data_IF_446042271072
#
_entry.id   IF_446042271072
#
_cell.length_a   1.000
_cell.length_b   1.000
_cell.length_c   1.000
_cell.angle_alpha   90.00
_cell.angle_beta   90.00
_cell.angle_gamma   90.00
#
_symmetry.space_group_name_H-M   'P 1'
#
loop_
_entity.id
_entity.type
_entity.pdbx_description
1 polymer ?
#
# COMPACT_ATOMS: atom_id res chain seq x y z
N UNK A 1 29.47 5.75 18.32
CA UNK A 1 29.41 4.38 18.39
C UNK A 1 27.84 4.68 17.13
N UNK A 2 28.36 3.30 16.29
CA UNK A 2 27.91 3.62 14.94
C UNK A 2 26.66 2.04 15.39
N UNK A 3 25.73 2.06 15.52
CA UNK A 3 24.33 1.11 15.47
C UNK A 3 23.98 0.80 14.31
N UNK A 4 24.37 -0.46 14.07
CA UNK A 4 24.25 -1.16 12.65
C UNK A 4 23.03 -1.52 12.53
N UNK A 5 22.14 -1.38 11.72
CA UNK A 5 20.50 -1.86 11.34
C UNK A 5 21.19 -2.43 10.44
N UNK A 6 21.12 -4.00 11.13
CA UNK A 6 20.89 -5.26 10.37
C UNK A 6 19.45 -5.53 10.08
N UNK A 7 19.38 -5.74 8.19
CA UNK A 7 18.08 -6.37 7.73
C UNK A 7 18.52 -7.01 7.40
N UNK A 8 17.33 -8.28 8.08
CA UNK A 8 16.96 -9.43 8.12
C UNK A 8 16.24 -9.69 6.75
N UNK A 9 17.03 -10.51 5.69
CA UNK A 9 15.90 -11.25 4.74
C UNK A 9 15.60 -12.30 4.62
N UNK A 10 14.13 -12.71 4.95
CA UNK A 10 13.76 -13.81 4.77
C UNK A 10 13.05 -14.39 3.93
N UNK A 11 14.09 -15.76 3.57
CA UNK A 11 13.52 -16.23 1.88
C UNK A 11 12.32 -17.30 2.29
N UNK A 12 11.19 -16.95 1.84
CA UNK A 12 10.36 -17.87 1.57
C UNK A 12 10.67 -19.08 0.02
N UNK A 13 10.79 -19.96 0.66
CA UNK A 13 10.45 -21.45 -0.76
C UNK A 13 8.98 -20.67 -1.00
N UNK A 14 9.23 -20.53 -2.48
CA UNK A 14 8.18 -19.96 -3.32
C UNK A 14 7.62 -21.89 -3.90
N UNK A 15 6.26 -22.48 -3.50
CA UNK A 15 5.38 -23.72 -4.31
C UNK A 15 5.37 -23.62 -5.99
N UNK A 16 5.86 -23.89 -6.57
CA UNK A 16 6.08 -23.82 -8.20
C UNK A 16 3.96 -23.68 -8.44
N UNK A 17 3.53 -22.57 -8.38
CA UNK A 17 2.18 -21.94 -8.72
C UNK A 17 2.17 -22.02 -10.11
N UNK A 18 1.30 -22.98 -10.66
CA UNK A 18 1.14 -22.97 -12.38
C UNK A 18 -0.25 -21.78 -12.21
N UNK A 19 0.67 -20.63 -12.41
CA UNK A 19 0.09 -19.39 -12.71
C UNK A 19 -0.46 -19.68 -13.96
N UNK A 20 -2.42 -19.22 -13.79
CA UNK A 20 -3.20 -19.18 -14.87
C UNK A 20 -2.59 -18.24 -16.02
N UNK A 21 -2.86 -18.21 -17.42
CA UNK A 21 -2.53 -17.38 -18.53
C UNK A 21 -3.58 -15.67 -18.53
N UNK A 22 -2.57 -15.34 -18.27
CA UNK A 22 -3.08 -13.67 -18.07
C UNK A 22 -3.96 -13.34 -19.37
N UNK A 23 -5.01 -12.61 -19.21
CA UNK A 23 -5.71 -12.08 -20.34
C UNK A 23 -5.23 -10.36 -19.70
N UNK A 24 -5.58 -9.54 -20.80
CA UNK A 24 -6.24 -7.85 -21.44
C UNK A 24 -7.52 -7.53 -20.06
N UNK A 25 -8.27 -8.69 -19.70
CA UNK A 25 -9.52 -8.24 -18.89
C UNK A 25 -9.08 -8.43 -17.76
N UNK A 26 -8.09 -9.19 -17.21
CA UNK A 26 -7.45 -9.73 -15.86
C UNK A 26 -6.44 -7.65 -15.19
N UNK A 27 -6.23 -6.87 -16.33
CA UNK A 27 -5.45 -5.81 -15.87
C UNK A 27 -6.53 -4.53 -14.93
N UNK A 28 -7.26 -4.68 -14.64
CA UNK A 28 -8.43 -3.77 -14.00
C UNK A 28 -8.06 -4.75 -12.69
N UNK A 29 -7.64 -5.88 -12.49
CA UNK A 29 -7.23 -6.86 -11.15
C UNK A 29 -6.03 -5.93 -10.47
N UNK A 30 -4.82 -5.38 -10.95
CA UNK A 30 -3.83 -5.19 -10.88
C UNK A 30 -3.38 -4.18 -9.93
N UNK A 31 -3.36 -4.30 -8.54
CA UNK A 31 -2.50 -3.49 -7.56
C UNK A 31 -1.02 -3.21 -7.60
N UNK A 32 -0.90 -1.81 -7.19
CA UNK A 32 0.18 -1.25 -7.28
C UNK A 32 0.52 -1.08 -5.90
N UNK A 33 1.29 -1.63 -4.69
CA UNK A 33 1.38 -0.82 -3.14
C UNK A 33 2.64 -0.18 -3.18
N UNK A 34 2.40 1.03 -2.34
CA UNK A 34 3.63 1.57 -2.30
C UNK A 34 4.39 0.74 -1.20
N UNK A 35 5.60 1.66 -0.55
CA UNK A 35 6.60 1.16 0.62
C UNK A 35 5.32 1.67 1.86
N UNK A 36 5.06 0.75 2.90
CA UNK A 36 4.33 1.09 3.87
C UNK A 36 5.10 1.95 4.76
N UNK A 37 3.89 2.94 5.51
CA UNK A 37 4.39 4.41 6.09
C UNK A 37 3.98 2.91 7.40
N UNK A 38 4.95 2.72 8.97
CA UNK A 38 4.23 2.32 10.27
C UNK A 38 4.30 3.43 10.96
N UNK A 39 3.09 3.72 11.65
CA UNK A 39 2.51 4.39 13.23
C UNK A 39 4.14 3.74 13.88
N UNK A 40 4.16 5.00 14.42
CA UNK A 40 4.74 4.93 15.99
C UNK A 40 4.83 4.15 16.76
N UNK A 41 3.57 3.81 16.82
CA UNK A 41 3.01 2.33 18.18
C UNK A 41 3.13 1.23 17.60
N UNK A 42 3.62 1.29 16.37
CA UNK A 42 3.91 -0.18 15.55
C UNK A 42 2.54 -1.43 15.42
N UNK A 43 1.20 -0.63 16.01
CA UNK A 43 0.09 -1.12 15.67
C UNK A 43 0.00 -1.62 14.34
N UNK A 44 -0.29 -0.50 13.85
CA UNK A 44 -0.53 -0.54 11.92
C UNK A 44 0.71 0.59 11.13
N UNK A 45 -0.02 -0.06 9.59
CA UNK A 45 0.76 0.99 8.81
C UNK A 45 -0.04 1.64 7.92
N UNK A 46 0.39 1.98 7.04
CA UNK A 46 -0.51 3.11 5.94
C UNK A 46 0.32 2.43 4.46
N UNK A 47 -0.42 2.53 3.73
CA UNK A 47 -0.04 1.72 2.00
C UNK A 47 -0.68 2.81 1.40
N UNK A 48 -0.65 3.36 -0.01
CA UNK A 48 -1.37 3.84 -1.06
C UNK A 48 -1.28 2.48 -2.01
N UNK A 49 -2.39 2.29 -2.47
CA UNK A 49 -3.15 1.53 -3.58
C UNK A 49 -3.66 1.88 -4.45
N UNK A 50 -2.95 2.05 -5.74
CA UNK A 50 -3.51 2.38 -7.00
C UNK A 50 -3.65 1.15 -8.03
N UNK A 51 -4.36 1.75 -8.72
CA UNK A 51 -5.25 0.10 -9.66
C UNK A 51 -5.58 1.12 -10.64
N UNK A 52 -5.38 0.43 -12.06
CA UNK A 52 -5.97 0.87 -13.30
C UNK A 52 -7.67 1.17 -13.23
N UNK A 53 -8.15 2.15 -13.79
CA UNK A 53 -9.77 2.27 -14.08
C UNK A 53 -9.66 2.63 -15.06
N UNK A 54 -10.58 1.91 -15.78
CA UNK A 54 -11.01 2.08 -17.75
C UNK A 54 -11.92 2.88 -17.66
N UNK A 55 -12.59 3.07 -16.72
CA UNK A 55 -13.84 3.25 -17.15
C UNK A 55 -13.56 5.46 -17.14
N UNK A 56 -12.32 5.53 -16.17
CA UNK A 56 -12.31 6.75 -15.90
C UNK A 56 -11.14 7.19 -17.06
N UNK A 57 -9.95 6.46 -17.60
CA UNK A 57 -9.18 6.24 -18.27
C UNK A 57 -7.84 6.59 -17.72
N UNK A 58 -7.63 6.58 -16.21
CA UNK A 58 -7.07 6.42 -15.15
C UNK A 58 -6.48 5.74 -14.15
N UNK A 59 -5.39 5.84 -13.62
CA UNK A 59 -5.03 5.13 -12.61
C UNK A 59 -5.40 5.91 -10.97
N UNK A 60 -6.14 4.99 -10.40
CA UNK A 60 -6.70 6.15 -9.19
C UNK A 60 -6.33 5.02 -8.06
N UNK A 61 -6.22 6.04 -6.99
CA UNK A 61 -4.78 5.73 -5.92
C UNK A 61 -5.46 5.96 -4.47
N UNK A 62 -5.51 5.13 -3.29
CA UNK A 62 -6.16 5.14 -2.08
C UNK A 62 -5.12 4.85 -1.10
N UNK A 63 -5.35 5.61 0.02
CA UNK A 63 -4.66 5.11 1.29
C UNK A 63 -5.52 4.02 1.77
N UNK A 64 -4.85 3.00 2.81
CA UNK A 64 -4.73 2.20 3.17
C UNK A 64 -4.00 2.05 4.76
N UNK A 65 -5.54 1.63 5.69
CA UNK A 65 -5.03 1.26 6.70
C UNK A 65 -4.71 0.09 6.82
N UNK A 66 -3.54 -0.90 7.26
CA UNK A 66 -3.16 -2.06 7.19
C UNK A 66 -3.03 -2.25 8.51
N UNK A 67 -3.93 -3.31 9.50
CA UNK A 67 -3.51 -3.76 10.92
C UNK A 67 -2.15 -4.41 10.71
N UNK A 68 -1.12 -4.34 11.32
CA UNK A 68 -0.11 -5.36 11.64
C UNK A 68 -0.54 -6.51 12.67
N UNK A 69 -1.87 -7.03 12.95
CA UNK A 69 -2.41 -7.97 13.78
C UNK A 69 -2.72 -8.45 12.58
N UNK A 70 -2.55 -10.22 12.35
CA UNK A 70 -2.56 -10.87 11.21
C UNK A 70 -4.36 -10.84 11.01
N UNK A 71 -5.22 -10.90 11.98
CA UNK A 71 -6.33 -11.15 12.44
C UNK A 71 -7.51 -10.47 12.04
N UNK A 72 -7.33 -8.95 11.84
CA UNK A 72 -7.34 -7.64 11.49
C UNK A 72 -7.36 -7.38 10.27
N UNK A 73 -8.57 -7.43 8.94
CA UNK A 73 -8.29 -6.70 7.84
C UNK A 73 -8.24 -5.50 7.72
N UNK A 74 -7.58 -5.01 6.47
CA UNK A 74 -7.46 -3.77 5.98
C UNK A 74 -8.09 -2.80 5.64
N UNK A 75 -8.44 -2.05 5.61
CA UNK A 75 -9.59 -0.76 5.48
C UNK A 75 -9.12 0.58 4.66
N UNK A 76 -9.80 0.63 3.77
CA UNK A 76 -9.95 2.39 2.85
C UNK A 76 -9.69 3.03 3.71
N UNK A 77 -8.66 4.15 3.73
CA UNK A 77 -8.64 5.32 4.55
C UNK A 77 -9.07 6.90 3.45
N UNK A 78 -8.80 6.79 2.76
CA UNK A 78 -9.30 7.95 1.75
C UNK A 78 -10.34 7.78 0.34
N UNK A 79 -11.00 8.71 0.03
CA UNK A 79 -11.90 8.38 -1.21
C UNK A 79 -11.34 8.93 -2.38
N UNK A 80 -9.94 9.99 -2.29
CA UNK A 80 -9.73 10.80 -3.81
C UNK A 80 -9.15 10.03 -4.58
N UNK A 81 -9.04 10.84 -5.88
CA UNK A 81 -8.87 10.45 -7.30
C UNK A 81 -7.23 9.54 -7.07
N UNK A 82 -6.39 10.52 -6.54
CA UNK A 82 -5.36 9.48 -6.58
C UNK A 82 -4.43 10.30 -4.97
N UNK A 83 -4.50 9.56 -4.06
CA UNK A 83 -4.02 9.77 -2.59
C UNK A 83 -2.30 9.19 -2.59
N UNK A 84 -1.49 9.40 -2.29
CA UNK A 84 0.16 8.73 -2.65
C UNK A 84 0.83 9.25 -1.05
N UNK A 85 2.16 8.78 -1.12
CA UNK A 85 3.18 9.30 -0.31
C UNK A 85 2.83 9.44 1.58
N UNK A 86 2.31 8.33 1.81
CA UNK A 86 1.79 8.71 2.94
C UNK A 86 2.80 8.64 4.26
N UNK A 87 2.72 9.37 4.84
CA UNK A 87 3.78 9.81 5.81
C UNK A 87 3.25 10.33 7.29
N UNK A 88 3.47 9.42 8.05
CA UNK A 88 3.17 9.59 10.00
C UNK A 88 4.26 10.64 10.55
N UNK A 89 3.24 11.55 11.44
CA UNK A 89 3.95 12.50 12.15
C UNK A 89 5.03 11.86 13.41
N UNK A 90 5.98 12.41 13.92
CA UNK A 90 6.69 11.42 14.86
C UNK A 90 5.73 11.21 16.08
N UNK A 91 4.94 11.97 16.52
CA UNK A 91 3.87 12.03 17.72
C UNK A 91 2.65 10.63 17.05
N UNK A 92 2.51 10.47 16.02
CA UNK A 92 2.03 9.26 15.40
C UNK A 92 0.54 10.32 15.20
N UNK A 93 -0.09 11.43 15.52
CA UNK A 93 -1.28 12.05 15.57
C UNK A 93 -1.71 12.37 14.55
N UNK A 94 -0.57 12.96 13.46
CA UNK A 94 -1.30 13.12 12.05
C UNK A 94 -0.29 12.29 10.87
N UNK A 95 -1.40 12.31 9.81
CA UNK A 95 -0.79 11.44 8.64
C UNK A 95 -0.85 12.33 7.54
N UNK A 96 0.37 12.83 6.74
CA UNK A 96 0.79 13.48 5.90
C UNK A 96 0.47 12.86 4.68
N UNK A 97 -0.17 13.24 2.98
CA UNK A 97 0.17 12.81 1.64
C UNK A 97 0.13 13.39 0.99
N UNK A 98 0.22 13.02 -0.47
CA UNK A 98 -0.14 13.97 -1.33
C UNK A 98 -1.57 13.59 -2.43
N UNK A 99 -1.92 14.65 -2.55
CA UNK A 99 -3.65 14.49 -3.04
C UNK A 99 -3.48 14.81 -4.75
N UNK A 100 -4.04 14.34 -5.50
CA UNK A 100 -4.27 14.70 -7.03
C UNK A 100 -5.70 15.13 -6.96
N UNK A 101 -6.15 15.67 -7.52
CA UNK A 101 -7.38 16.55 -8.51
C UNK A 101 -7.82 15.61 -9.74
N UNK A 102 -8.39 15.22 -9.90
CA UNK A 102 -8.92 14.82 -11.03
C UNK A 102 -9.05 16.22 -12.30
N UNK A 103 -8.97 15.84 -13.50
CA UNK A 103 -8.92 16.59 -14.08
C UNK A 103 -9.72 16.66 -15.41
#
# INVERSE_FOLDING_TARGET
>A
MRHAVGVRCFTLRASAVRLRRVKPEHLSLLNSVSAPTVHPDGGRAVVSVIRPDFDADSYVGQLWDVPLDADKAPRRLTRGFRDTAPSFSPDGLALAFLHAAAE
#
